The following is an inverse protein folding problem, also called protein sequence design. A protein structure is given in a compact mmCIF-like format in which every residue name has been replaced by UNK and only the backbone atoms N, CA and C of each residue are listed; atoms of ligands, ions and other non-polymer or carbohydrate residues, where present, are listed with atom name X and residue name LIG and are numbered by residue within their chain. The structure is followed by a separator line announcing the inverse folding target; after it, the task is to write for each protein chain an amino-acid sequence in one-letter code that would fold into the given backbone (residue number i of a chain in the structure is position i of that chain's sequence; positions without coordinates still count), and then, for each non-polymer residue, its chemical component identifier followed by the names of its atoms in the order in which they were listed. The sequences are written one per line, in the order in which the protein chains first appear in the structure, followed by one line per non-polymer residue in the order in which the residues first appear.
data_IF_112435657108
#
_entry.id   IF_112435657108
#
_cell.length_a   1.000
_cell.length_b   1.000
_cell.length_c   1.000
_cell.angle_alpha   90.00
_cell.angle_beta   90.00
_cell.angle_gamma   90.00
#
_symmetry.space_group_name_H-M   'P 1'
#
loop_
_entity.id
_entity.type
_entity.pdbx_description
1 polymer ?
#
# COMPACT_ATOMS: atom_id res chain seq x y z
N UNK A 1 1.15 1.56 3.20
CA UNK A 1 0.96 1.18 4.00
C UNK A 1 1.12 -0.55 4.34
N UNK A 2 1.31 -1.18 5.24
CA UNK A 2 1.26 -2.90 5.24
C UNK A 2 0.47 -2.73 5.97
N UNK A 3 -0.39 -4.03 5.59
CA UNK A 3 -1.50 -4.80 6.34
C UNK A 3 -2.27 -5.88 4.86
N UNK A 4 -3.36 -6.81 5.16
CA UNK A 4 -4.14 -7.19 4.32
C UNK A 4 -5.02 -6.34 3.97
N UNK A 5 -5.68 -6.31 2.50
CA UNK A 5 -6.49 -5.28 1.97
C UNK A 5 -7.74 -4.93 2.51
N UNK A 6 -8.58 -6.27 3.43
CA UNK A 6 -9.71 -5.89 4.24
C UNK A 6 -8.92 -4.92 5.89
N UNK A 7 -7.83 -4.84 6.09
CA UNK A 7 -7.42 -4.01 7.48
C UNK A 7 -7.27 -2.99 6.76
N UNK A 8 -6.97 -2.09 5.45
CA UNK A 8 -6.38 -1.22 4.69
C UNK A 8 -7.61 -0.55 4.92
N UNK A 9 -8.96 -1.43 3.80
CA UNK A 9 -10.77 -0.65 3.48
C UNK A 9 -11.05 -0.41 5.21
N UNK A 10 -11.04 -1.06 6.25
CA UNK A 10 -11.37 -0.51 7.44
C UNK A 10 -10.60 0.75 7.81
N UNK A 11 -8.99 0.82 7.80
CA UNK A 11 -8.80 1.78 8.40
C UNK A 11 -9.07 3.22 7.32
N UNK A 12 -9.18 3.02 5.95
CA UNK A 12 -9.57 3.96 5.07
C UNK A 12 -10.53 4.93 5.85
N UNK A 13 -11.62 3.89 5.84
CA UNK A 13 -13.07 4.28 6.01
C UNK A 13 -13.20 5.16 7.24
N UNK A 14 -12.88 4.37 8.09
CA UNK A 14 -12.05 5.43 9.87
C UNK A 14 -11.56 6.39 9.13
N UNK A 15 -10.42 6.41 8.64
CA UNK A 15 -9.82 8.03 8.24
C UNK A 15 -10.49 9.19 7.82
N UNK A 16 -11.31 8.49 6.74
CA UNK A 16 -13.00 9.23 6.15
C UNK A 16 -13.77 9.72 6.77
N UNK A 17 -14.15 9.29 7.78
CA UNK A 17 -14.89 9.31 8.72
C UNK A 17 -14.55 10.50 10.05
N UNK A 18 -13.11 10.40 10.03
CA UNK A 18 -12.14 11.53 10.96
C UNK A 18 -12.30 12.45 10.10
N UNK A 19 -12.47 12.70 8.95
CA UNK A 19 -12.44 14.37 8.18
C UNK A 19 -11.23 14.45 6.73
N UNK A 20 -10.39 13.04 6.86
CA UNK A 20 -9.31 13.12 5.93
C UNK A 20 -10.18 12.76 4.72
N UNK A 21 -9.09 14.11 3.65
CA UNK A 21 -10.07 13.99 2.65
C UNK A 21 -9.39 12.83 1.27
N UNK A 22 -10.40 12.38 0.29
CA UNK A 22 -10.03 10.94 0.24
C UNK A 22 -9.18 11.12 -1.08
N UNK A 23 -8.55 11.87 -1.81
CA UNK A 23 -7.58 12.40 -2.50
C UNK A 23 -6.19 12.70 -1.77
N UNK A 24 -6.38 12.60 -0.03
CA UNK A 24 -5.19 12.24 0.11
C UNK A 24 -4.87 11.11 0.78
N UNK A 25 -5.91 10.65 1.16
CA UNK A 25 -6.38 8.99 1.51
C UNK A 25 -5.84 8.08 0.13
N UNK A 26 -5.82 8.64 -0.90
CA UNK A 26 -5.62 8.07 -2.53
C UNK A 26 -4.12 8.18 -2.85
N UNK A 27 -3.65 8.77 -2.43
CA UNK A 27 -1.71 9.40 -2.44
C UNK A 27 -1.25 8.09 -1.77
N UNK A 28 -2.08 6.98 -0.64
CA UNK A 28 -1.18 6.05 -0.16
C UNK A 28 -0.98 4.95 -0.63
N UNK A 29 -0.51 4.45 -1.52
CA UNK A 29 -0.20 2.60 -1.79
C UNK A 29 -0.23 1.32 -0.16
N UNK A 30 -1.56 0.74 -0.52
CA UNK A 30 -1.91 0.07 0.30
C UNK A 30 -2.69 -0.94 0.06
N UNK A 31 -2.67 -2.72 0.05
CA UNK A 31 -1.31 -3.24 0.84
C UNK A 31 0.05 -2.28 0.33
N UNK A 32 1.14 -2.06 0.41
CA UNK A 32 2.48 -2.00 -0.27
C UNK A 32 3.23 -3.24 -0.68
N UNK A 33 3.73 -2.96 -1.56
CA UNK A 33 4.46 -4.49 -2.42
C UNK A 33 3.67 -4.60 -3.21
N UNK A 34 4.55 -5.47 -4.52
CA UNK A 34 3.41 -5.92 -5.34
C UNK A 34 3.29 -7.66 -4.81
N UNK A 35 1.99 -7.86 -5.70
CA UNK A 35 1.13 -9.24 -5.22
C UNK A 35 2.53 -10.18 -5.67
N UNK A 36 2.98 -10.87 -5.04
CA UNK A 36 3.90 -11.88 -5.41
C UNK A 36 3.97 -13.27 -4.37
N UNK A 37 2.11 -13.43 -3.68
CA UNK A 37 2.01 -14.50 -2.80
C UNK A 37 3.82 -14.53 -1.84
N UNK A 38 4.16 -12.92 -0.98
CA UNK A 38 5.08 -13.10 -0.30
C UNK A 38 4.21 -13.73 1.25
N UNK A 39 5.61 -14.55 2.09
CA UNK A 39 5.06 -15.18 3.12
C UNK A 39 6.09 -14.96 3.77
N UNK A 40 7.01 -15.13 3.51
CA UNK A 40 8.71 -14.30 4.97
C UNK A 40 8.67 -12.50 4.70
N UNK A 41 9.68 -12.08 5.32
CA UNK A 41 10.04 -10.92 6.05
C UNK A 41 10.93 -10.54 4.23
N UNK A 42 11.80 -11.49 3.83
CA UNK A 42 12.53 -11.01 2.83
C UNK A 42 11.66 -10.80 1.59
N UNK A 43 10.88 -12.12 1.09
CA UNK A 43 9.69 -11.91 0.29
C UNK A 43 8.91 -10.52 0.66
N UNK A 44 8.87 -10.14 1.59
CA UNK A 44 8.01 -8.83 1.52
C UNK A 44 8.93 -7.66 1.52
N UNK A 45 10.16 -8.16 1.65
CA UNK A 45 11.02 -6.60 1.41
C UNK A 45 10.77 -6.84 -0.18
N UNK A 46 11.25 -7.32 -1.20
CA UNK A 46 11.53 -7.63 -2.41
C UNK A 46 10.14 -7.43 -2.89
N UNK A 47 9.00 -7.56 -2.45
CA UNK A 47 8.00 -7.04 -3.16
C UNK A 47 7.46 -5.77 -2.76
N UNK A 48 8.32 -5.24 -1.87
CA UNK A 48 7.90 -3.76 -1.60
C UNK A 48 8.97 -2.80 -2.82
N UNK A 49 10.32 -3.61 -2.60
CA UNK A 49 11.41 -2.78 -3.41
C UNK A 49 11.20 -2.71 -4.77
N UNK A 50 10.57 -3.62 -5.14
CA UNK A 50 9.95 -4.24 -6.91
C UNK A 50 9.02 -3.04 -7.08
N UNK A 51 8.22 -2.34 -6.39
CA UNK A 51 7.21 -1.43 -6.08
C UNK A 51 8.02 -0.24 -6.22
N UNK A 52 8.54 -0.34 -5.62
CA UNK A 52 9.50 1.19 -5.52
C UNK A 52 10.36 1.67 -6.70
N UNK A 53 10.79 0.46 -7.14
CA UNK A 53 11.49 0.46 -8.70
C UNK A 53 10.60 1.12 -9.50
N UNK A 54 9.45 0.39 -9.63
CA UNK A 54 8.32 0.46 -10.29
C UNK A 54 8.09 1.83 -10.39
N UNK A 55 7.41 2.51 -9.12
CA UNK A 55 7.34 3.90 -9.48
C UNK A 55 8.38 4.84 -9.39
N UNK A 56 9.52 4.60 -9.41
CA UNK A 56 10.55 5.56 -9.49
C UNK A 56 10.62 5.48 -11.12
N UNK A 57 10.93 4.73 -12.19
CA UNK A 57 10.96 4.29 -12.96
C UNK A 57 9.52 5.18 -13.88
N UNK A 58 8.76 4.41 -13.77
CA UNK A 58 7.42 4.67 -14.51
C UNK A 58 6.85 5.93 -14.49
N UNK A 59 7.36 6.85 -14.36
CA UNK A 59 7.21 7.94 -13.16
C UNK A 59 5.81 8.05 -13.31
N UNK A 60 4.70 7.48 -12.35
CA UNK A 60 3.67 7.79 -12.08
C UNK A 60 3.67 8.52 -10.40
#
# INVERSE_FOLDING_TARGET
MMGSAEKVKTLFAELEAEGYSREHLQRVHAPIGLSINSQTPAEIAVSILAELIGVKNSGI
#
